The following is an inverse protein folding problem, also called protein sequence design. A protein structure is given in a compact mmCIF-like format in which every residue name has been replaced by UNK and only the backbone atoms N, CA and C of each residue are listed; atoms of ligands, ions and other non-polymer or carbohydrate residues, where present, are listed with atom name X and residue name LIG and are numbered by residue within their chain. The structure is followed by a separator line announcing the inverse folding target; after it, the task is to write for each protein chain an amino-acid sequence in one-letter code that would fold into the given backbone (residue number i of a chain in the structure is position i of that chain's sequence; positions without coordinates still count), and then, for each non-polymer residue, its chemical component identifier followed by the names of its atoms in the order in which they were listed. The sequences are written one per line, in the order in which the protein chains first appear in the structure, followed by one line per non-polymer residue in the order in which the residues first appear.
data_IF_627947850584
#
_entry.id   IF_627947850584
#
_cell.length_a   1.000
_cell.length_b   1.000
_cell.length_c   1.000
_cell.angle_alpha   90.00
_cell.angle_beta   90.00
_cell.angle_gamma   90.00
#
_symmetry.space_group_name_H-M   'P 1'
#
loop_
_entity.id
_entity.type
_entity.pdbx_description
1 polymer ?
#
# COMPACT_ATOMS: atom_id res chain seq x y z
N UNK A 1 -22.50 1.96 21.63
CA UNK A 1 -22.04 1.89 20.86
C UNK A 1 -20.67 0.38 20.74
N UNK A 2 -19.75 0.70 21.41
CA UNK A 2 -18.64 -0.25 21.25
C UNK A 2 -18.91 -1.61 22.18
N UNK A 3 -19.91 -1.22 23.17
CA UNK A 3 -20.36 -1.87 24.18
C UNK A 3 -21.53 -3.24 23.59
N UNK A 4 -22.11 -2.41 22.42
CA UNK A 4 -23.29 -3.23 22.02
C UNK A 4 -22.76 -4.01 20.89
N UNK A 5 -21.65 -3.78 20.70
CA UNK A 5 -21.32 -4.79 19.54
C UNK A 5 -19.76 -5.99 20.30
N UNK A 6 -19.87 -5.88 21.38
CA UNK A 6 -19.00 -6.71 22.01
C UNK A 6 -20.10 -7.61 22.53
N UNK A 7 -21.66 -7.04 23.00
CA UNK A 7 -22.72 -8.00 23.74
C UNK A 7 -22.81 -8.69 22.31
N UNK A 8 -23.32 -8.11 21.07
CA UNK A 8 -24.02 -9.11 19.93
C UNK A 8 -22.49 -10.07 19.23
N UNK A 9 -21.30 -9.75 19.51
CA UNK A 9 -20.36 -10.78 19.52
C UNK A 9 -20.29 -12.10 20.35
N UNK A 10 -20.55 -11.47 21.70
CA UNK A 10 -20.99 -12.72 22.86
C UNK A 10 -21.79 -13.36 23.01
N UNK A 11 -23.05 -12.79 22.18
CA UNK A 11 -24.20 -14.01 21.99
C UNK A 11 -23.86 -14.68 20.83
N UNK A 12 -23.40 -13.55 19.87
CA UNK A 12 -23.12 -14.79 18.54
C UNK A 12 -21.68 -16.14 18.53
N UNK A 13 -21.25 -15.74 19.75
CA UNK A 13 -20.08 -17.08 20.19
C UNK A 13 -20.81 -18.35 20.83
N UNK A 14 -21.95 -17.78 21.62
CA UNK A 14 -22.24 -18.27 23.01
C UNK A 14 -23.86 -19.44 21.22
N UNK A 15 -24.21 -18.43 20.45
CA UNK A 15 -25.18 -19.57 19.71
C UNK A 15 -24.61 -20.39 18.57
N UNK A 16 -23.07 -19.70 18.38
CA UNK A 16 -22.23 -20.32 17.30
C UNK A 16 -21.97 -21.99 18.28
N UNK A 17 -21.36 -21.94 19.62
CA UNK A 17 -21.15 -23.13 20.38
C UNK A 17 -22.09 -23.98 20.36
N UNK A 18 -23.67 -23.40 20.98
CA UNK A 18 -24.58 -24.47 20.66
C UNK A 18 -24.79 -25.29 18.96
N UNK A 19 -24.78 -24.62 18.07
CA UNK A 19 -24.73 -25.09 16.77
C UNK A 19 -23.59 -25.99 16.75
N UNK A 20 -22.66 -26.38 16.98
CA UNK A 20 -21.96 -26.66 16.66
C UNK A 20 -22.56 -28.25 17.36
N UNK A 21 -22.37 -27.76 18.83
CA UNK A 21 -23.05 -29.30 19.61
C UNK A 21 -24.34 -30.01 19.16
N UNK A 22 -25.03 -28.80 18.79
CA UNK A 22 -25.96 -30.13 17.96
C UNK A 22 -25.76 -30.27 16.39
N UNK A 23 -25.05 -29.91 15.79
CA UNK A 23 -24.50 -30.59 14.68
C UNK A 23 -23.60 -31.85 14.64
N UNK A 24 -22.70 -31.83 16.11
CA UNK A 24 -21.85 -32.92 16.35
C UNK A 24 -22.64 -34.02 17.05
N UNK A 25 -23.99 -33.48 17.72
CA UNK A 25 -25.07 -34.80 18.45
C UNK A 25 -25.75 -35.58 17.07
N UNK A 26 -25.51 -35.34 15.99
CA UNK A 26 -26.21 -35.66 14.87
C UNK A 26 -25.78 -36.49 14.37
N UNK A 27 -26.71 -37.92 13.63
CA UNK A 27 -25.95 -39.26 13.88
C UNK A 27 -25.82 -39.06 12.47
N UNK A 28 -24.60 -39.97 11.72
CA UNK A 28 -23.62 -39.77 10.39
C UNK A 28 -25.11 -39.66 9.12
N UNK A 29 -25.18 -39.13 8.39
CA UNK A 29 -25.92 -39.25 7.56
C UNK A 29 -24.56 -39.42 6.20
N UNK A 30 -24.80 -40.99 5.83
CA UNK A 30 -23.49 -41.81 5.07
C UNK A 30 -24.03 -41.42 3.61
N UNK A 31 -23.26 -39.67 3.89
CA UNK A 31 -22.54 -39.57 2.27
C UNK A 31 -21.33 -38.85 2.03
N UNK A 32 -20.61 -40.18 1.67
CA UNK A 32 -19.02 -39.74 0.72
C UNK A 32 -18.90 -38.64 -0.13
N UNK A 33 -18.73 -37.30 0.47
CA UNK A 33 -18.11 -36.32 -0.58
C UNK A 33 -18.19 -34.86 0.21
N UNK A 34 -16.95 -34.62 0.26
CA UNK A 34 -16.72 -33.41 0.90
C UNK A 34 -17.44 -31.78 0.95
N UNK A 35 -18.40 -31.69 1.96
CA UNK A 35 -19.56 -30.66 1.51
C UNK A 35 -19.11 -29.03 0.75
N UNK A 36 -17.93 -28.78 1.44
CA UNK A 36 -16.79 -27.76 1.05
C UNK A 36 -16.58 -27.22 -0.58
N UNK A 37 -16.82 -28.74 -1.28
CA UNK A 37 -16.19 -28.73 -2.45
C UNK A 37 -17.38 -28.20 -3.41
N UNK A 38 -19.17 -28.11 -3.08
CA UNK A 38 -20.22 -27.58 -3.57
C UNK A 38 -20.25 -26.31 -3.68
N UNK A 39 -19.83 -25.48 -2.77
CA UNK A 39 -19.59 -23.98 -2.61
C UNK A 39 -18.19 -22.89 -3.16
N UNK A 40 -17.52 -24.20 -3.40
CA UNK A 40 -16.01 -23.47 -4.09
C UNK A 40 -16.27 -22.44 -5.13
N UNK A 41 -16.76 -23.03 -6.17
CA UNK A 41 -16.87 -22.23 -7.21
C UNK A 41 -17.80 -20.67 -7.05
N UNK A 42 -18.55 -20.27 -6.28
CA UNK A 42 -19.27 -19.64 -5.52
C UNK A 42 -18.43 -18.64 -4.31
N UNK A 43 -17.45 -19.12 -3.89
CA UNK A 43 -16.51 -18.78 -2.10
C UNK A 43 -15.74 -18.05 -3.14
N UNK A 44 -14.96 -18.40 -4.16
CA UNK A 44 -13.46 -18.28 -4.30
C UNK A 44 -13.95 -16.30 -5.37
N UNK A 45 -14.37 -16.25 -5.55
CA UNK A 45 -14.94 -14.85 -6.67
C UNK A 45 -14.80 -14.21 -4.95
N UNK A 46 -15.56 -14.38 -3.92
CA UNK A 46 -16.10 -13.79 -2.85
C UNK A 46 -14.52 -13.47 -2.11
N UNK A 47 -14.04 -14.54 -1.70
CA UNK A 47 -12.27 -14.65 -1.13
C UNK A 47 -11.43 -13.65 -1.99
N UNK A 48 -11.32 -13.94 -3.08
CA UNK A 48 -10.60 -13.14 -3.95
C UNK A 48 -10.79 -11.17 -3.68
N UNK A 49 -11.93 -11.49 -3.74
CA UNK A 49 -12.32 -9.91 -3.56
C UNK A 49 -12.20 -9.38 -1.86
N UNK A 50 -12.50 -10.44 -1.21
CA UNK A 50 -11.90 -9.99 0.16
C UNK A 50 -10.56 -10.11 0.34
N UNK A 51 -9.81 -10.55 -0.34
CA UNK A 51 -8.58 -10.58 0.14
C UNK A 51 -8.14 -9.29 -0.68
N UNK A 52 -8.36 -9.26 -2.05
CA UNK A 52 -8.53 -7.73 -2.80
C UNK A 52 -8.39 -6.62 -1.55
N UNK A 53 -9.47 -6.41 -0.83
CA UNK A 53 -10.25 -5.38 -0.67
C UNK A 53 -9.52 -5.15 1.07
N UNK A 54 -8.67 -6.67 1.35
CA UNK A 54 -8.04 -6.56 2.30
C UNK A 54 -6.51 -6.07 2.12
N UNK A 55 -6.05 -6.53 1.13
CA UNK A 55 -4.94 -5.34 0.48
C UNK A 55 -5.05 -4.05 0.18
N UNK A 56 -6.06 -3.83 -0.16
CA UNK A 56 -6.68 -2.59 -0.53
C UNK A 56 -6.23 -1.38 0.89
N UNK A 57 -6.91 -1.79 1.91
CA UNK A 57 -7.12 -1.40 3.42
C UNK A 57 -5.65 -1.49 3.95
N UNK A 58 -4.65 -2.59 3.91
CA UNK A 58 -3.18 -2.42 4.16
C UNK A 58 -2.66 -1.52 3.56
N UNK A 59 -2.98 -1.10 2.41
CA UNK A 59 -1.98 0.17 1.13
C UNK A 59 -2.86 1.41 1.94
N UNK A 60 -4.10 1.21 2.26
CA UNK A 60 -4.66 2.65 3.21
C UNK A 60 -4.74 3.05 3.89
N UNK A 61 -4.45 1.77 5.52
CA UNK A 61 -4.13 2.24 5.69
C UNK A 61 -2.45 2.44 6.14
N UNK A 62 -1.71 1.63 5.72
CA UNK A 62 0.04 2.59 5.33
C UNK A 62 0.07 4.06 4.72
N UNK A 63 -1.13 4.58 4.08
CA UNK A 63 -1.07 6.24 3.76
C UNK A 63 -2.07 6.99 4.73
N UNK A 64 -2.66 6.43 5.71
CA UNK A 64 -3.63 7.30 6.49
C UNK A 64 -2.30 7.93 7.64
N UNK A 65 -1.71 9.20 7.54
CA UNK A 65 -1.19 9.47 8.68
C UNK A 65 -0.29 10.42 8.10
N UNK A 66 -0.05 10.55 6.51
CA UNK A 66 1.05 11.25 5.30
C UNK A 66 0.02 12.48 5.79
N UNK A 67 0.43 13.33 5.88
CA UNK A 67 0.46 14.96 5.94
C UNK A 67 0.76 15.42 4.50
N UNK A 68 -0.71 15.42 4.17
CA UNK A 68 -0.51 15.74 2.60
C UNK A 68 -0.08 17.59 2.47
N UNK A 69 -0.12 18.41 3.48
CA UNK A 69 0.12 19.19 3.31
C UNK A 69 1.71 19.70 3.50
N UNK A 70 2.45 18.84 4.43
CA UNK A 70 3.81 18.39 4.63
C UNK A 70 4.24 17.87 3.13
N UNK A 71 3.53 16.88 2.47
CA UNK A 71 3.90 16.16 1.51
C UNK A 71 4.07 17.36 0.21
N UNK A 72 2.80 17.69 0.01
CA UNK A 72 3.07 18.74 -1.21
C UNK A 72 3.93 20.07 -0.76
N UNK A 73 4.54 20.10 0.35
CA UNK A 73 5.50 21.09 0.37
C UNK A 73 6.74 20.63 0.23
N UNK A 74 7.13 19.18 0.41
CA UNK A 74 8.19 18.08 -0.04
C UNK A 74 8.43 18.62 -1.39
N UNK A 75 7.29 17.41 -2.04
CA UNK A 75 7.19 18.19 -3.84
C UNK A 75 7.47 19.26 -4.43
N UNK A 76 6.93 20.56 -3.71
CA UNK A 76 7.17 22.08 -4.52
C UNK A 76 8.31 22.02 -4.28
N UNK A 77 9.38 21.70 -2.71
CA UNK A 77 10.36 22.58 -2.53
C UNK A 77 11.41 21.16 -3.83
N UNK A 78 10.91 19.95 -3.86
CA UNK A 78 11.90 19.35 -5.06
C UNK A 78 11.87 20.21 -6.25
N UNK A 79 10.83 20.26 -6.59
CA UNK A 79 10.50 21.07 -8.26
C UNK A 79 11.11 22.61 -7.90
N UNK A 80 11.65 22.89 -7.25
CA UNK A 80 12.01 24.52 -7.09
C UNK A 80 13.07 24.75 -6.62
N UNK A 81 13.91 23.89 -6.29
CA UNK A 81 15.31 23.56 -5.63
C UNK A 81 16.07 22.34 -6.14
N UNK A 82 15.37 21.11 -6.69
CA UNK A 82 15.99 20.06 -7.30
C UNK A 82 17.21 19.37 -6.34
N UNK A 83 16.87 19.42 -5.12
CA UNK A 83 18.15 18.90 -4.44
C UNK A 83 17.21 16.99 -4.36
N UNK A 84 17.51 17.09 -5.07
CA UNK A 84 17.00 15.51 -5.14
C UNK A 84 17.54 14.40 -3.90
N UNK A 85 18.80 14.58 -4.17
CA UNK A 85 19.67 13.48 -2.76
C UNK A 85 19.21 13.97 -1.25
N UNK A 86 18.55 15.05 -1.31
CA UNK A 86 17.67 15.25 0.22
C UNK A 86 16.69 14.86 0.11
N UNK A 87 15.90 15.72 -0.75
CA UNK A 87 14.19 15.22 -0.55
C UNK A 87 13.52 14.11 -1.00
N UNK A 88 14.13 13.59 -2.18
CA UNK A 88 13.72 12.40 -2.96
C UNK A 88 13.71 10.89 -1.38
N UNK A 89 14.27 10.96 -0.49
CA UNK A 89 14.73 10.12 0.62
C UNK A 89 13.35 10.31 1.41
N UNK A 90 13.51 11.58 1.74
CA UNK A 90 11.67 11.95 2.88
C UNK A 90 10.59 11.69 1.72
N UNK A 91 10.23 12.25 0.58
CA UNK A 91 9.51 11.62 -0.53
C UNK A 91 8.99 9.82 -0.42
N UNK A 92 10.32 9.14 0.04
CA UNK A 92 10.37 7.89 -0.33
C UNK A 92 10.39 6.91 1.05
N UNK A 93 10.33 7.83 2.32
CA UNK A 93 9.60 7.22 3.58
C UNK A 93 8.28 7.82 4.03
N UNK A 94 7.97 8.83 3.02
CA UNK A 94 6.21 9.30 3.26
C UNK A 94 5.15 8.42 2.22
N UNK A 95 5.83 7.86 1.37
CA UNK A 95 4.94 7.19 0.68
C UNK A 95 5.61 5.55 0.42
N UNK A 96 5.93 5.39 1.41
CA UNK A 96 6.55 4.46 1.79
C UNK A 96 7.42 3.50 0.07
N UNK A 97 8.45 4.39 -0.11
CA UNK A 97 8.88 3.50 -1.52
C UNK A 97 9.87 2.57 -0.86
N UNK A 98 9.94 1.44 -1.61
CA UNK A 98 11.08 0.46 -2.10
C UNK A 98 12.55 0.90 -2.50
N UNK A 99 13.63 0.27 -1.84
CA UNK A 99 15.16 1.02 -2.97
C UNK A 99 15.09 1.02 -4.33
N UNK A 100 14.10 0.43 -4.82
CA UNK A 100 14.05 0.25 -6.31
C UNK A 100 13.58 1.02 -6.87
N UNK A 101 12.00 1.49 -6.11
CA UNK A 101 11.31 2.66 -6.36
C UNK A 101 12.18 4.12 -6.37
N UNK A 102 12.96 4.37 -5.47
CA UNK A 102 13.88 5.48 -4.63
C UNK A 102 14.97 5.51 -6.30
N UNK A 103 16.05 4.72 -6.60
CA UNK A 103 16.85 4.44 -7.40
C UNK A 103 16.34 4.58 -8.81
N UNK A 104 14.78 4.10 -9.52
CA UNK A 104 14.54 4.29 -10.68
C UNK A 104 13.87 6.07 -10.69
N UNK A 105 13.60 6.71 -9.54
CA UNK A 105 13.76 7.94 -9.67
C UNK A 105 14.80 8.98 -9.76
N UNK A 106 15.89 8.19 -9.32
CA UNK A 106 17.36 9.07 -9.08
C UNK A 106 17.48 8.69 -10.37
N UNK A 107 17.51 8.07 -11.13
CA UNK A 107 17.85 7.40 -12.86
C UNK A 107 17.16 8.29 -13.44
N UNK A 108 16.12 8.25 -13.51
CA UNK A 108 15.38 9.07 -14.13
C UNK A 108 15.68 10.54 -13.88
N UNK A 109 15.33 11.04 -12.69
CA UNK A 109 16.27 12.25 -12.81
C UNK A 109 17.48 12.61 -13.47
N UNK A 110 18.46 12.12 -12.97
CA UNK A 110 19.99 11.85 -13.64
C UNK A 110 19.84 12.66 -14.85
N UNK A 111 18.79 11.20 -15.81
CA UNK A 111 19.02 10.78 -16.99
C UNK A 111 17.97 12.71 -17.77
N UNK A 112 17.05 12.90 -17.41
CA UNK A 112 16.23 14.30 -17.50
C UNK A 112 17.54 15.51 -17.32
N UNK A 113 18.35 15.63 -16.27
CA UNK A 113 19.55 16.63 -16.01
C UNK A 113 20.68 16.50 -17.07
N UNK A 114 20.59 15.16 -17.25
CA UNK A 114 22.10 15.23 -18.55
C UNK A 114 21.79 15.24 -19.67
N UNK A 115 20.15 15.45 -20.24
CA UNK A 115 20.22 15.52 -21.68
C UNK A 115 19.55 16.92 -21.70
N UNK A 116 20.49 17.39 -22.27
CA UNK A 116 20.50 19.27 -22.98
C UNK A 116 19.44 19.64 -23.76
N UNK A 117 18.97 18.51 -25.00
CA UNK A 117 17.77 18.71 -26.04
C UNK A 117 16.78 18.43 -25.82
N UNK A 118 16.62 17.67 -24.02
CA UNK A 118 15.19 16.68 -23.73
C UNK A 118 14.84 18.16 -22.51
N UNK A 119 15.93 18.66 -21.72
CA UNK A 119 15.02 19.52 -20.70
C UNK A 119 15.00 20.83 -21.48
N UNK A 120 13.35 20.97 -21.15
CA UNK A 120 12.61 22.27 -21.78
C UNK A 120 13.51 23.21 -20.02
N UNK A 121 13.06 24.27 -20.94
CA UNK A 121 13.83 25.85 -20.07
C UNK A 121 13.70 25.40 -18.67
N UNK A 122 12.62 25.09 -17.77
CA UNK A 122 12.82 24.86 -16.82
C UNK A 122 13.93 23.87 -15.77
N UNK A 123 14.32 23.50 -16.06
CA UNK A 123 15.30 22.79 -15.88
C UNK A 123 16.55 22.93 -15.98
N UNK A 124 17.05 23.72 -17.14
CA UNK A 124 17.93 24.57 -17.29
C UNK A 124 18.60 25.16 -16.75
N UNK A 125 18.44 26.04 -15.37
CA UNK A 125 19.34 26.50 -14.57
C UNK A 125 19.79 25.85 -13.56
N UNK A 126 19.28 24.57 -12.99
CA UNK A 126 18.90 23.90 -12.37
C UNK A 126 20.35 22.59 -12.51
N UNK A 127 20.66 22.66 -13.84
CA UNK A 127 22.19 21.63 -13.95
C UNK A 127 23.33 22.46 -13.45
N UNK A 128 23.46 23.66 -13.25
CA UNK A 128 24.48 24.35 -12.87
C UNK A 128 25.34 24.26 -11.49
N UNK A 129 24.85 22.96 -11.05
CA UNK A 129 25.51 23.36 -9.80
C UNK A 129 26.71 21.86 -9.12
N UNK A 130 26.20 20.94 -9.98
CA UNK A 130 27.13 20.03 -9.86
C UNK A 130 28.42 19.46 -11.07
N UNK A 131 29.54 19.92 -11.51
CA UNK A 131 30.66 20.15 -11.47
C UNK A 131 31.78 21.34 -11.40
N UNK A 132 32.15 21.82 -10.39
CA UNK A 132 33.20 22.29 -10.98
C UNK A 132 34.26 22.48 -9.14
N UNK A 133 33.98 21.11 -9.35
CA UNK A 133 35.24 20.67 -7.80
C UNK A 133 35.21 18.93 -8.14
N UNK A 134 36.52 19.01 -9.11
CA UNK A 134 37.46 17.11 -8.97
C UNK A 134 37.82 17.52 -10.31
N UNK A 135 38.99 18.09 -10.75
CA UNK A 135 39.99 17.92 -11.68
C UNK A 135 41.33 19.46 -11.31
N UNK A 136 41.75 18.98 -9.97
CA UNK A 136 42.91 19.55 -9.85
C UNK A 136 43.27 18.99 -8.33
#
# INVERSE_FOLDING_TARGET
MIEDKDKEISKLLDDNKDLHQSLESKPPVDHNGNHYTGMKPFLLPLEAMLKSELHNMERVQKREGVDMTYLKNVILKLLETGEVDALLPVIGMLLQFSLEEIHKCQQVWFHICWSPEECGAIWSHHCDHQERSDWE
#
